data_IF_510894113392
#
_entry.id   IF_510894113392
#
_cell.length_a   1.000
_cell.length_b   1.000
_cell.length_c   1.000
_cell.angle_alpha   90.00
_cell.angle_beta   90.00
_cell.angle_gamma   90.00
#
_symmetry.space_group_name_H-M   'P 1'
#
loop_
_entity.id
_entity.type
_entity.pdbx_description
1 polymer ?
#
# COMPACT_ATOMS: atom_id res chain seq x y z
N UNK A 1 13.52 -16.33 6.09
CA UNK A 1 12.14 -16.82 6.48
C UNK A 1 11.65 -15.40 7.42
N UNK A 2 10.89 -15.03 7.14
CA UNK A 2 10.32 -13.93 7.57
C UNK A 2 9.03 -13.83 7.91
N UNK A 3 8.77 -13.89 9.02
CA UNK A 3 7.17 -13.99 9.41
C UNK A 3 6.57 -13.01 8.86
N UNK A 4 5.54 -13.27 8.73
CA UNK A 4 4.36 -11.97 8.22
C UNK A 4 3.28 -11.82 9.07
N UNK A 5 3.40 -11.23 10.56
CA UNK A 5 1.92 -11.28 11.22
C UNK A 5 0.75 -10.50 10.38
N UNK A 6 -0.37 -11.28 10.06
CA UNK A 6 -1.40 -10.73 10.46
C UNK A 6 -2.97 -10.31 11.39
N UNK A 7 -2.43 -9.36 11.69
CA UNK A 7 -2.78 -8.47 12.62
C UNK A 7 -4.15 -7.92 12.01
N UNK A 8 -5.58 -8.60 12.37
CA UNK A 8 -7.01 -7.91 11.93
C UNK A 8 -6.68 -6.53 12.33
N UNK A 9 -7.25 -5.70 10.90
CA UNK A 9 -7.43 -4.31 11.04
C UNK A 9 -8.96 -3.65 11.89
N UNK A 10 -8.18 -3.16 12.80
CA UNK A 10 -9.94 -2.20 13.22
C UNK A 10 -10.10 -0.82 12.11
N UNK A 11 -11.63 -1.25 12.13
CA UNK A 11 -12.57 -1.10 10.98
C UNK A 11 -12.93 0.47 11.13
N UNK A 12 -11.28 1.16 11.29
CA UNK A 12 -11.30 2.92 11.20
C UNK A 12 -10.38 3.42 10.19
N UNK A 13 -9.38 2.81 10.04
CA UNK A 13 -8.08 3.00 9.46
C UNK A 13 -8.37 3.64 8.27
N UNK A 14 -8.16 4.90 7.44
CA UNK A 14 -7.94 5.79 6.91
C UNK A 14 -6.73 5.28 5.86
N UNK A 15 -5.45 4.67 6.24
CA UNK A 15 -4.56 4.24 5.65
C UNK A 15 -4.46 2.80 5.59
N UNK A 16 -3.94 2.17 4.67
CA UNK A 16 -3.52 0.86 4.70
C UNK A 16 -1.86 0.68 4.90
N UNK A 17 -1.40 -0.28 5.33
CA UNK A 17 -0.16 -0.50 5.40
C UNK A 17 0.25 -1.02 4.01
N UNK A 18 1.85 -1.16 3.27
CA UNK A 18 2.31 -1.59 1.87
C UNK A 18 1.76 -3.40 1.71
N UNK A 19 1.64 -3.93 2.98
CA UNK A 19 1.13 -5.60 3.09
C UNK A 19 -0.03 -5.51 2.93
N UNK A 20 -1.47 -4.78 3.24
CA UNK A 20 -2.38 -4.77 3.31
C UNK A 20 -2.94 -4.68 2.14
N UNK A 21 -2.42 -3.28 1.30
CA UNK A 21 -2.31 -3.00 0.29
C UNK A 21 -2.01 -4.19 -1.36
N UNK A 22 -0.65 -4.56 -0.36
CA UNK A 22 -0.32 -5.73 -1.63
C UNK A 22 -1.46 -6.65 -1.64
N UNK A 23 -2.31 -6.90 -0.18
CA UNK A 23 -2.89 -8.35 -0.29
C UNK A 23 -4.25 -8.09 -0.94
N UNK A 24 -4.68 -6.31 -1.17
CA UNK A 24 -5.85 -6.48 -1.55
C UNK A 24 -5.75 -6.16 -3.01
N UNK A 25 -4.15 -6.25 -3.59
CA UNK A 25 -4.10 -5.90 -5.18
C UNK A 25 -3.83 -6.90 -5.27
N UNK A 26 -3.87 -8.57 -4.74
CA UNK A 26 -3.16 -9.92 -5.27
C UNK A 26 -1.90 -9.67 -5.14
N UNK A 27 -1.04 -8.67 -4.89
CA UNK A 27 0.88 -8.36 -5.49
C UNK A 27 1.67 -8.31 -4.13
N UNK A 28 3.11 -8.64 -4.69
CA UNK A 28 4.00 -8.62 -3.50
C UNK A 28 4.39 -7.36 -2.44
N UNK A 29 4.58 -7.16 -1.72
CA UNK A 29 4.96 -5.77 -1.28
C UNK A 29 5.88 -5.29 -1.47
N UNK A 30 7.01 -5.87 -2.30
CA UNK A 30 8.62 -5.67 -2.85
C UNK A 30 8.40 -5.03 -4.00
N UNK A 31 7.54 -5.29 -4.70
CA UNK A 31 7.04 -5.18 -6.13
C UNK A 31 6.68 -3.89 -6.06
N UNK A 32 5.60 -3.50 -4.75
CA UNK A 32 4.67 -1.71 -5.24
C UNK A 32 6.11 -1.06 -4.48
N UNK A 33 6.55 -1.97 -3.20
CA UNK A 33 8.02 -0.89 -3.06
C UNK A 33 9.06 -0.59 -4.39
N UNK A 34 9.29 -1.68 -4.44
CA UNK A 34 10.20 -1.64 -6.37
C UNK A 34 9.70 -0.35 -7.34
N UNK A 35 8.78 -0.51 -7.41
CA UNK A 35 7.99 0.53 -8.46
C UNK A 35 7.98 2.26 -7.99
N UNK A 36 7.68 1.81 -6.21
CA UNK A 36 7.18 3.46 -5.78
C UNK A 36 8.64 3.99 -5.66
N UNK A 37 10.24 3.73 -5.31
CA UNK A 37 11.26 3.67 -5.49
C UNK A 37 11.73 4.58 -7.06
N UNK A 38 11.07 3.53 -7.90
CA UNK A 38 11.60 3.36 -9.69
C UNK A 38 10.99 4.72 -9.60
N UNK A 39 9.65 4.80 -9.80
CA UNK A 39 8.60 6.24 -10.32
C UNK A 39 8.07 7.24 -9.03
N UNK A 40 8.80 6.80 -7.62
CA UNK A 40 8.47 8.01 -6.70
C UNK A 40 6.80 8.03 -6.48
N UNK A 41 5.76 7.17 -7.13
CA UNK A 41 4.77 7.08 -7.10
C UNK A 41 4.51 5.74 -7.88
N UNK A 42 2.78 5.54 -6.99
CA UNK A 42 2.46 3.69 -7.71
C UNK A 42 1.07 4.35 -8.36
N UNK A 43 1.26 4.44 -9.64
CA UNK A 43 -0.04 4.46 -10.53
C UNK A 43 -0.88 5.63 -10.17
N UNK A 44 0.18 6.60 -9.75
CA UNK A 44 -0.63 8.29 -9.12
C UNK A 44 -1.05 8.08 -8.08
N UNK A 45 -0.75 6.95 -6.94
CA UNK A 45 -1.04 7.23 -5.86
C UNK A 45 0.11 7.83 -4.63
N UNK A 46 -0.12 8.53 -4.16
CA UNK A 46 1.38 8.95 -2.89
C UNK A 46 0.69 8.22 -1.82
N UNK A 47 1.83 7.65 -1.26
CA UNK A 47 1.72 6.90 0.26
C UNK A 47 2.49 7.97 0.90
N UNK A 48 1.75 7.97 2.30
CA UNK A 48 2.02 8.90 3.39
C UNK A 48 3.43 8.83 4.45
N UNK A 49 4.12 9.00 4.44
CA UNK A 49 5.35 8.99 5.33
C UNK A 49 5.35 9.10 6.81
N UNK A 50 4.84 8.03 7.78
CA UNK A 50 4.67 8.35 8.73
C UNK A 50 6.10 8.44 9.90
N UNK A 51 5.99 9.52 10.63
CA UNK A 51 7.10 9.43 11.64
C UNK A 51 7.64 8.29 11.95
N UNK A 52 6.97 6.70 11.93
CA UNK A 52 7.21 5.23 12.28
C UNK A 52 8.77 4.49 11.56
N UNK A 53 8.53 5.23 10.57
CA UNK A 53 9.03 5.13 8.66
C UNK A 53 8.84 4.42 7.91
N UNK A 54 7.24 3.89 8.39
CA UNK A 54 6.35 3.12 7.30
C UNK A 54 5.65 4.18 6.22
N UNK A 55 5.24 3.39 5.34
CA UNK A 55 4.52 4.01 3.77
C UNK A 55 3.14 3.52 4.15
N UNK A 56 2.08 4.46 4.56
CA UNK A 56 1.30 4.15 4.59
C UNK A 56 0.16 4.86 3.49
N UNK A 57 -0.79 3.89 3.06
CA UNK A 57 -1.24 4.03 1.38
C UNK A 57 -2.76 4.86 2.07
N UNK A 58 -2.84 5.04 1.61
CA UNK A 58 -4.61 5.83 1.88
C UNK A 58 -5.30 4.74 0.93
N UNK A 59 -6.70 4.25 1.48
CA UNK A 59 -7.39 3.28 1.34
C UNK A 59 -8.36 3.63 -0.17
N UNK A 60 -7.91 4.82 -0.57
CA UNK A 60 -8.43 5.28 -1.91
C UNK A 60 -7.79 4.85 -2.76
N UNK A 61 -6.01 4.54 -2.96
CA UNK A 61 -5.36 3.82 -3.81
C UNK A 61 -5.82 2.93 -4.26
N UNK A 62 -6.52 1.90 -3.55
CA UNK A 62 -6.40 0.34 -4.20
C UNK A 62 -8.02 0.88 -5.40
N UNK A 63 -8.99 1.57 -4.79
CA UNK A 63 -9.85 1.67 -5.40
C UNK A 63 -9.64 3.31 -6.72
N UNK A 64 -8.66 3.83 -6.74
CA UNK A 64 -7.65 4.48 -7.88
C UNK A 64 -7.38 4.01 -8.74
N UNK A 65 -6.76 2.41 -8.12
CA UNK A 65 -5.96 1.48 -9.41
C UNK A 65 -6.94 0.69 -9.84
N UNK A 66 -8.26 0.47 -9.10
CA UNK A 66 -9.53 -0.67 -9.32
C UNK A 66 -9.96 0.20 -10.19
N UNK A 67 -9.85 1.54 -10.28
CA UNK A 67 -11.37 2.32 -11.39
C UNK A 67 -10.70 2.66 -12.93
N UNK A 68 -9.45 2.32 -12.42
CA UNK A 68 -8.49 2.29 -13.79
C UNK A 68 -8.59 3.43 -14.35
N UNK A 69 -7.07 3.76 -14.17
CA UNK A 69 -6.63 5.19 -14.92
C UNK A 69 -7.08 4.98 -16.79
N UNK A 70 -8.31 5.27 -17.36
CA UNK A 70 -8.28 5.61 -18.41
C UNK A 70 -7.19 6.56 -19.55
#
# INVERSE_FOLDING_TARGET
MTTQQVTAAPAGRQFLTTEEFASALSMRPQSIRKRYMETGSYHGVRPVKLPNRFLAWPVDAVEQLMRGVA
#
